data_IF_208118302474
#
_entry.id   IF_208118302474
#
_cell.length_a   1.000
_cell.length_b   1.000
_cell.length_c   1.000
_cell.angle_alpha   90.00
_cell.angle_beta   90.00
_cell.angle_gamma   90.00
#
_symmetry.space_group_name_H-M   'P 1'
#
loop_
_entity.id
_entity.type
_entity.pdbx_description
1 polymer ?
#
# COMPACT_ATOMS: atom_id res chain seq x y z
N UNK A 1 14.44 -4.92 19.13
CA UNK A 1 14.14 -3.05 19.58
C UNK A 1 12.99 -3.76 20.40
N UNK A 2 12.14 -3.87 21.50
CA UNK A 2 11.64 -4.53 22.13
C UNK A 2 10.31 -3.27 22.04
N UNK A 3 9.02 -3.74 21.75
CA UNK A 3 7.63 -3.13 22.02
C UNK A 3 7.45 -3.46 23.31
N UNK A 4 7.18 -2.40 24.49
CA UNK A 4 6.85 -2.84 25.69
C UNK A 4 5.07 -2.74 25.65
N UNK A 5 4.64 -1.67 24.69
CA UNK A 5 3.04 -1.71 24.27
C UNK A 5 2.65 -1.89 23.20
N UNK A 6 1.28 -2.02 22.57
CA UNK A 6 0.41 -1.95 21.76
C UNK A 6 0.63 -3.15 20.91
N UNK A 7 0.42 -4.52 21.26
CA UNK A 7 0.35 -5.88 20.37
C UNK A 7 -0.74 -5.93 20.37
N UNK A 8 -1.96 -5.00 20.71
CA UNK A 8 -2.86 -5.69 19.70
C UNK A 8 -3.64 -4.12 18.79
N UNK A 9 -4.73 -4.17 17.36
CA UNK A 9 -4.54 -3.29 17.33
C UNK A 9 -6.42 -3.76 17.37
N UNK A 10 -7.27 -2.67 17.34
CA UNK A 10 -8.70 -3.14 17.54
C UNK A 10 -9.02 -2.29 16.18
N UNK A 11 -10.33 -3.12 15.25
CA UNK A 11 -10.80 -2.70 14.28
C UNK A 11 -12.10 -2.72 14.64
N UNK A 12 -12.84 -1.33 14.03
CA UNK A 12 -14.34 -1.35 14.26
C UNK A 12 -14.77 -1.44 12.62
N UNK A 13 -15.41 -2.67 12.03
CA UNK A 13 -16.41 -3.05 11.41
C UNK A 13 -17.69 -1.60 11.27
N UNK A 14 -17.68 -1.09 9.74
CA UNK A 14 -18.87 -0.24 10.02
C UNK A 14 -20.60 -1.30 9.75
N UNK A 15 -20.55 -2.28 10.21
CA UNK A 15 -21.67 -3.32 9.84
C UNK A 15 -21.78 -3.94 11.17
N UNK A 16 -22.96 -4.28 11.65
CA UNK A 16 -23.50 -4.92 12.50
C UNK A 16 -23.95 -6.87 12.34
N UNK A 17 -23.84 -7.53 13.17
CA UNK A 17 -24.27 -8.91 13.38
C UNK A 17 -25.81 -9.11 12.83
N UNK A 18 -25.85 -9.82 11.78
CA UNK A 18 -27.27 -10.16 11.50
C UNK A 18 -28.31 -10.68 12.58
N UNK A 19 -27.51 -11.34 13.48
CA UNK A 19 -28.25 -11.96 14.12
C UNK A 19 -29.07 -11.51 14.86
N UNK A 20 -28.08 -10.26 15.99
CA UNK A 20 -28.80 -9.92 16.93
C UNK A 20 -28.73 -8.28 16.75
N UNK A 21 -27.94 -7.45 15.61
CA UNK A 21 -27.89 -6.15 15.44
C UNK A 21 -26.55 -5.42 16.18
N UNK A 22 -26.12 -6.68 17.32
CA UNK A 22 -24.73 -6.18 18.05
C UNK A 22 -23.63 -5.52 16.86
N UNK A 23 -23.21 -4.44 17.63
CA UNK A 23 -21.73 -3.78 17.37
C UNK A 23 -20.40 -5.24 17.45
N UNK A 24 -19.92 -5.12 16.13
CA UNK A 24 -18.86 -5.75 16.05
C UNK A 24 -17.47 -5.25 16.40
N UNK A 25 -16.27 -5.91 16.92
CA UNK A 25 -14.96 -5.27 16.98
C UNK A 25 -14.23 -6.54 16.51
N UNK A 26 -13.28 -6.15 15.81
CA UNK A 26 -12.13 -7.14 15.58
C UNK A 26 -10.85 -7.02 16.36
N UNK A 27 -10.22 -7.91 17.44
CA UNK A 27 -8.59 -7.58 18.20
C UNK A 27 -7.92 -8.51 17.11
N UNK A 28 -7.19 -7.69 17.00
CA UNK A 28 -5.82 -8.72 15.55
C UNK A 28 -4.33 -8.05 16.51
N UNK A 29 -3.50 -9.17 16.63
CA UNK A 29 -2.17 -8.78 17.51
C UNK A 29 -1.42 -8.29 16.32
N UNK A 30 -0.92 -7.54 16.35
CA UNK A 30 0.42 -6.67 15.48
C UNK A 30 1.87 -7.95 16.18
N UNK A 31 2.42 -8.18 15.24
CA UNK A 31 3.82 -8.48 15.34
C UNK A 31 3.55 -9.95 16.24
N UNK A 32 3.12 -10.75 14.88
CA UNK A 32 2.95 -12.37 16.33
C UNK A 32 4.25 -13.09 15.22
N UNK A 33 5.08 -13.49 15.94
CA UNK A 33 6.71 -14.09 15.08
C UNK A 33 6.10 -14.83 14.09
N UNK A 34 7.21 -14.31 12.60
CA UNK A 34 6.75 -14.67 11.54
C UNK A 34 5.36 -13.76 10.14
N UNK A 35 4.51 -13.17 11.23
CA UNK A 35 3.69 -12.55 10.70
C UNK A 35 3.88 -11.03 10.58
N UNK A 36 4.79 -10.63 10.00
CA UNK A 36 5.50 -8.90 10.28
C UNK A 36 4.22 -8.35 8.82
N UNK A 37 2.68 -8.23 8.97
CA UNK A 37 1.95 -7.45 7.94
C UNK A 37 2.41 -5.96 8.17
N UNK A 38 2.91 -5.37 7.15
CA UNK A 38 3.16 -3.94 7.50
C UNK A 38 1.77 -3.17 7.24
N UNK A 39 2.00 -2.33 7.96
CA UNK A 39 0.56 -1.34 8.21
C UNK A 39 0.42 -0.70 6.92
N UNK A 40 -0.89 -0.87 5.82
CA UNK A 40 -1.03 -0.74 5.33
C UNK A 40 -0.54 1.18 5.06
N UNK A 41 0.09 1.62 4.45
CA UNK A 41 0.86 2.89 3.91
C UNK A 41 -0.25 3.71 4.11
N UNK A 42 -0.15 4.90 4.38
CA UNK A 42 -0.73 6.20 4.79
C UNK A 42 0.16 7.47 4.28
N UNK A 43 -1.13 8.34 3.54
CA UNK A 43 -0.25 9.93 2.96
C UNK A 43 1.02 9.52 1.89
N UNK A 44 1.80 9.77 1.86
CA UNK A 44 2.92 9.66 0.41
C UNK A 44 3.30 8.53 0.61
N UNK A 45 3.21 6.97 1.40
CA UNK A 45 3.34 5.88 1.30
C UNK A 45 2.32 5.36 0.75
N UNK A 46 1.30 5.57 0.66
CA UNK A 46 -0.20 5.86 0.11
C UNK A 46 -0.04 6.07 -1.47
N UNK A 47 0.46 7.16 -1.53
CA UNK A 47 0.71 7.78 -2.90
C UNK A 47 1.63 7.01 -3.72
N UNK A 48 2.49 6.24 -3.39
CA UNK A 48 3.39 5.74 -3.62
C UNK A 48 2.89 4.52 -4.55
N UNK A 49 2.30 3.73 -3.42
CA UNK A 49 2.00 2.50 -3.27
C UNK A 49 1.10 2.13 -4.21
N UNK A 50 -0.28 3.00 -4.89
CA UNK A 50 -1.30 3.50 -5.50
C UNK A 50 -0.47 3.40 -7.03
N UNK A 51 0.45 4.74 -6.99
CA UNK A 51 1.26 5.06 -8.07
C UNK A 51 1.73 3.64 -8.73
N UNK A 52 2.46 2.99 -7.87
CA UNK A 52 2.98 1.26 -8.15
C UNK A 52 2.12 0.57 -9.09
N UNK A 53 1.21 0.51 -8.25
CA UNK A 53 0.06 -0.53 -9.00
C UNK A 53 -0.84 -0.18 -9.92
N UNK A 54 -0.87 1.08 -10.53
CA UNK A 54 -1.64 1.65 -11.34
C UNK A 54 -0.67 1.91 -12.53
N UNK A 55 0.44 1.41 -12.80
CA UNK A 55 1.34 1.79 -13.67
C UNK A 55 1.64 -0.08 -14.02
N UNK A 56 1.55 -1.01 -12.70
CA UNK A 56 2.32 -2.36 -13.68
C UNK A 56 1.41 -3.28 -14.16
N UNK A 57 -0.23 -2.58 -14.57
CA UNK A 57 -0.96 -3.56 -15.23
C UNK A 57 -2.00 -3.14 -15.63
N UNK A 58 -3.09 -3.14 -16.91
CA UNK A 58 -3.85 -2.54 -17.01
C UNK A 58 -4.98 -3.14 -16.00
N UNK A 59 -5.23 -3.93 -14.96
CA UNK A 59 -6.04 -4.38 -14.31
C UNK A 59 -5.59 -3.10 -13.19
N UNK A 60 -4.80 -3.28 -12.75
CA UNK A 60 -4.51 -2.29 -12.19
C UNK A 60 -4.74 -0.68 -12.14
N UNK A 61 -4.57 -0.25 -13.50
CA UNK A 61 -5.14 1.33 -13.86
C UNK A 61 -6.65 1.52 -13.48
N UNK A 62 -7.39 0.22 -13.84
CA UNK A 62 -8.84 0.36 -13.39
C UNK A 62 -9.74 0.54 -12.22
N UNK A 63 -8.24 -0.58 -11.26
CA UNK A 63 -8.89 -0.84 -9.78
C UNK A 63 -8.01 0.59 -9.23
N UNK A 64 -6.88 1.01 -9.96
CA UNK A 64 -6.91 2.58 -8.73
C UNK A 64 -7.18 3.59 -9.22
N UNK A 65 -7.95 3.78 -10.63
CA UNK A 65 -8.36 5.44 -11.24
C UNK A 65 -8.80 6.53 -10.20
N UNK A 66 -9.78 5.60 -9.60
CA UNK A 66 -10.39 6.67 -8.37
C UNK A 66 -9.85 7.25 -7.33
N UNK A 67 -8.94 5.83 -7.22
CA UNK A 67 -8.00 6.33 -6.04
C UNK A 67 -6.97 7.26 -6.74
N UNK A 68 -5.93 7.32 -7.64
CA UNK A 68 -5.18 7.96 -8.05
C UNK A 68 -5.55 9.03 -7.92
N UNK A 69 -7.16 9.55 -8.65
CA UNK A 69 -7.36 11.09 -8.87
C UNK A 69 -7.75 11.45 -7.47
N UNK A 70 -8.18 11.11 -6.79
CA UNK A 70 -8.43 11.64 -5.14
C UNK A 70 -7.15 11.82 -5.16
N UNK A 71 -5.92 11.59 -4.91
CA UNK A 71 -4.96 11.63 -4.36
C UNK A 71 -3.74 12.19 -5.10
N UNK A 72 -4.25 12.85 -6.02
CA UNK A 72 -3.74 13.98 -7.35
C UNK A 72 -2.55 13.66 -7.94
N UNK A 73 -2.31 12.46 -8.18
CA UNK A 73 -1.11 11.85 -9.37
C UNK A 73 -0.97 11.39 -10.17
N UNK A 74 -2.50 11.27 -10.99
CA UNK A 74 -2.81 11.23 -12.24
C UNK A 74 -3.06 12.63 -12.97
N UNK A 75 -2.71 12.37 -14.46
CA UNK A 75 -2.62 13.39 -15.28
C UNK A 75 -3.71 13.82 -15.65
N UNK A 76 -4.10 15.19 -15.70
CA UNK A 76 -5.36 15.65 -15.87
C UNK A 76 -6.07 15.44 -17.27
N UNK A 77 -4.81 15.29 -18.43
CA UNK A 77 -4.91 15.64 -19.75
C UNK A 77 -5.03 14.41 -20.15
N UNK A 78 -4.17 13.36 -19.59
CA UNK A 78 -4.34 11.84 -20.35
C UNK A 78 -5.17 11.04 -18.73
N UNK A 79 -6.12 11.22 -18.46
CA UNK A 79 -6.18 9.88 -17.24
C UNK A 79 -5.77 8.35 -17.18
N UNK A 80 -5.08 8.18 -18.37
CA UNK A 80 -4.34 6.71 -18.70
C UNK A 80 -3.04 6.66 -17.78
N UNK A 81 -2.51 8.07 -17.88
CA UNK A 81 -0.85 8.43 -17.31
C UNK A 81 -1.04 8.95 -15.82
N UNK A 82 0.33 8.53 -15.31
CA UNK A 82 0.54 9.54 -13.80
C UNK A 82 1.17 11.05 -14.49
N UNK A 83 0.71 11.46 -13.13
CA UNK A 83 1.75 12.57 -13.36
C UNK A 83 3.27 12.93 -13.77
N UNK A 84 4.09 13.29 -14.83
CA UNK A 84 5.34 13.07 -14.81
C UNK A 84 6.14 12.75 -13.58
N UNK A 85 5.92 14.11 -12.20
CA UNK A 85 6.43 14.16 -11.08
C UNK A 85 5.97 12.95 -10.18
N UNK A 86 4.56 12.58 -10.40
CA UNK A 86 4.19 11.38 -9.89
C UNK A 86 5.07 9.88 -10.28
N UNK A 87 5.53 10.10 -11.88
CA UNK A 87 5.94 8.83 -12.29
C UNK A 87 7.28 8.43 -11.99
N UNK A 88 8.09 9.87 -12.03
CA UNK A 88 9.93 9.38 -11.79
C UNK A 88 9.95 9.29 -9.88
N UNK A 89 9.17 10.38 -9.38
CA UNK A 89 9.08 9.92 -7.60
C UNK A 89 8.92 8.63 -7.28
N UNK A 90 8.03 8.12 -7.79
CA UNK A 90 7.54 6.98 -7.59
C UNK A 90 7.59 5.29 -7.81
N UNK A 91 7.45 5.92 -9.59
CA UNK A 91 7.72 4.30 -10.12
C UNK A 91 9.62 4.33 -10.37
N UNK A 92 9.79 5.22 -11.11
CA UNK A 92 11.36 5.45 -11.39
C UNK A 92 12.13 5.16 -10.64
N UNK A 93 12.30 5.96 -9.32
CA UNK A 93 12.65 5.67 -8.51
C UNK A 93 12.51 3.77 -7.39
N UNK A 94 11.59 3.49 -7.76
CA UNK A 94 11.54 1.92 -7.42
C UNK A 94 12.60 0.80 -8.55
N UNK A 95 12.16 1.17 -9.67
CA UNK A 95 12.21 0.57 -10.60
C UNK A 95 14.16 0.43 -10.41
N UNK A 96 14.91 1.79 -10.45
CA UNK A 96 16.12 1.93 -10.35
C UNK A 96 16.82 1.14 -8.92
N UNK A 97 15.67 1.17 -7.98
CA UNK A 97 16.30 0.52 -6.52
C UNK A 97 16.51 -1.24 -6.83
N UNK A 98 14.82 -1.21 -7.40
CA UNK A 98 15.16 -3.15 -7.41
C UNK A 98 16.13 -3.36 -8.45
N UNK A 99 16.56 -2.61 -9.66
CA UNK A 99 18.03 -3.11 -10.54
C UNK A 99 18.72 -3.03 -9.54
N UNK A 100 19.54 -2.12 -8.59
CA UNK A 100 20.28 -1.66 -8.03
C UNK A 100 20.35 -3.29 -6.99
N UNK A 101 19.33 -3.73 -6.64
CA UNK A 101 19.44 -4.80 -5.76
C UNK A 101 19.52 -6.13 -6.47
N UNK A 102 19.36 -6.34 -7.56
CA UNK A 102 19.55 -7.14 -8.59
C UNK A 102 20.73 -7.64 -9.32
N UNK A 103 21.56 -6.24 -9.03
CA UNK A 103 22.79 -5.81 -9.46
C UNK A 103 23.86 -6.24 -8.16
N UNK A 104 23.46 -6.91 -7.11
CA UNK A 104 24.50 -6.98 -5.79
C UNK A 104 24.26 -8.60 -6.02
N UNK A 105 25.30 -9.35 -6.68
CA UNK A 105 25.67 -10.64 -6.89
C UNK A 105 25.23 -11.49 -5.05
N UNK A 106 24.69 -12.05 -4.64
CA UNK A 106 23.94 -12.87 -3.77
C UNK A 106 25.49 -13.61 -3.75
N UNK A 107 26.61 -13.18 -2.12
CA UNK A 107 27.45 -14.04 -1.67
C UNK A 107 26.71 -15.31 -1.15
N UNK A 108 27.38 -16.70 -2.16
CA UNK A 108 26.79 -17.45 -2.06
C UNK A 108 27.11 -18.00 -0.27
N UNK A 109 25.95 -18.60 -0.11
CA UNK A 109 26.59 -19.73 1.39
C UNK A 109 25.79 -21.30 0.73
#
# INVERSE_FOLDING_TARGET
>A
RDRPYFVTRMLNPFYLRYYDAQQRGYLEFIDWPGEFRAANPVGEGRKKRVAIEFDASRKGRRRHLVEARVLGILNEADPRFLTTEAYEKYVRATREGQTALEATPSEGE
#
